data_IF_893933096227
#
_entry.id   IF_893933096227
#
_cell.length_a   1.000
_cell.length_b   1.000
_cell.length_c   1.000
_cell.angle_alpha   90.00
_cell.angle_beta   90.00
_cell.angle_gamma   90.00
#
_symmetry.space_group_name_H-M   'P 1'
#
loop_
_entity.id
_entity.type
_entity.pdbx_description
1 polymer ?
#
# COMPACT_ATOMS: atom_id res chain seq x y z
N UNK A 1 -59.06 21.74 55.40
CA UNK A 1 -57.99 20.70 55.19
C UNK A 1 -57.40 19.60 53.72
N UNK A 2 -58.65 19.31 53.22
CA UNK A 2 -58.35 18.32 51.98
C UNK A 2 -57.63 19.41 51.34
N UNK A 3 -57.89 20.25 50.33
CA UNK A 3 -57.21 21.05 49.17
C UNK A 3 -55.90 21.41 49.72
N UNK A 4 -55.68 21.84 51.08
CA UNK A 4 -54.26 22.11 51.10
C UNK A 4 -53.02 20.81 51.10
N UNK A 5 -53.68 19.76 51.73
CA UNK A 5 -53.06 18.38 51.58
C UNK A 5 -52.61 18.27 49.79
N UNK A 6 -53.86 18.48 49.35
CA UNK A 6 -54.04 17.86 47.78
C UNK A 6 -53.22 19.01 47.31
N UNK A 7 -53.17 20.06 47.21
CA UNK A 7 -51.65 21.17 46.59
C UNK A 7 -50.85 20.75 46.81
N UNK A 8 -50.36 20.62 48.48
CA UNK A 8 -49.18 19.75 49.05
C UNK A 8 -48.74 18.46 48.00
N UNK A 9 -49.29 17.66 47.68
CA UNK A 9 -49.47 16.35 46.86
C UNK A 9 -49.00 16.81 45.49
N UNK A 10 -49.66 17.51 44.92
CA UNK A 10 -49.47 18.43 43.57
C UNK A 10 -47.79 18.90 43.76
N UNK A 11 -47.69 19.94 44.74
CA UNK A 11 -46.46 20.46 44.78
C UNK A 11 -45.24 19.29 44.92
N UNK A 12 -45.25 18.36 45.56
CA UNK A 12 -44.31 17.04 45.62
C UNK A 12 -44.20 16.53 44.35
N UNK A 13 -45.29 16.21 43.29
CA UNK A 13 -45.41 15.55 42.29
C UNK A 13 -44.22 16.61 41.24
N UNK A 14 -44.96 17.43 41.27
CA UNK A 14 -44.15 18.47 40.30
C UNK A 14 -42.78 18.95 40.62
N UNK A 15 -42.05 19.09 41.89
CA UNK A 15 -40.71 18.87 42.47
C UNK A 15 -39.66 17.71 41.40
N UNK A 16 -40.76 16.24 42.06
CA UNK A 16 -39.99 14.90 41.30
C UNK A 16 -39.93 15.00 39.99
N UNK A 17 -40.95 15.67 39.05
CA UNK A 17 -40.55 15.32 37.73
C UNK A 17 -40.22 16.67 37.43
N UNK A 18 -39.81 17.72 37.98
CA UNK A 18 -38.71 18.86 37.92
C UNK A 18 -37.40 18.00 37.57
N UNK A 19 -37.12 17.52 39.23
CA UNK A 19 -35.42 16.68 39.72
C UNK A 19 -35.43 15.51 38.54
N UNK A 20 -36.17 14.88 37.67
CA UNK A 20 -36.06 13.69 37.27
C UNK A 20 -35.92 14.22 35.74
N UNK A 21 -36.62 14.94 35.22
CA UNK A 21 -35.85 16.15 33.73
C UNK A 21 -34.54 16.70 33.81
N UNK A 22 -34.41 17.40 34.89
CA UNK A 22 -33.10 17.82 35.14
C UNK A 22 -31.87 16.76 34.83
N UNK A 23 -32.39 15.71 35.59
CA UNK A 23 -31.25 14.18 35.50
C UNK A 23 -31.27 13.07 33.65
N UNK A 24 -32.35 13.53 33.08
CA UNK A 24 -32.24 13.18 31.97
C UNK A 24 -31.96 14.21 31.01
N UNK A 25 -31.70 15.45 31.36
CA UNK A 25 -31.07 16.61 30.32
C UNK A 25 -29.75 16.27 30.46
N UNK A 26 -28.99 16.53 31.53
CA UNK A 26 -27.78 15.67 31.92
C UNK A 26 -27.29 14.95 31.17
N UNK A 27 -28.13 13.86 31.07
CA UNK A 27 -27.66 12.92 30.41
C UNK A 27 -27.59 12.41 29.23
N UNK A 28 -28.57 13.30 28.55
CA UNK A 28 -29.06 13.53 27.39
C UNK A 28 -27.65 14.66 26.53
N UNK A 29 -27.11 15.19 27.33
CA UNK A 29 -26.05 16.72 27.32
C UNK A 29 -24.72 15.64 26.93
N UNK A 30 -24.76 14.25 27.95
CA UNK A 30 -23.60 13.55 27.95
C UNK A 30 -23.28 12.72 26.67
N UNK A 31 -24.73 12.27 26.29
CA UNK A 31 -25.00 11.28 25.16
C UNK A 31 -24.70 11.95 23.53
N UNK A 32 -25.04 13.39 23.71
CA UNK A 32 -25.16 14.70 23.08
C UNK A 32 -22.92 14.50 22.73
N UNK A 33 -22.83 14.96 23.63
CA UNK A 33 -21.51 15.47 23.28
C UNK A 33 -20.53 13.94 23.59
N UNK A 34 -20.86 12.83 23.42
CA UNK A 34 -20.11 11.81 23.61
C UNK A 34 -20.49 11.19 21.91
N UNK A 35 -21.17 11.77 21.50
CA UNK A 35 -22.29 11.28 19.70
C UNK A 35 -20.65 11.59 18.62
N UNK A 36 -21.10 13.34 18.84
CA UNK A 36 -20.04 14.37 18.56
C UNK A 36 -18.45 13.86 17.92
N UNK A 37 -18.18 13.88 19.83
CA UNK A 37 -16.52 13.47 19.60
C UNK A 37 -16.53 12.15 18.56
N UNK A 38 -17.43 10.75 18.85
CA UNK A 38 -17.38 9.57 17.61
C UNK A 38 -17.66 10.14 16.26
N UNK A 39 -18.34 10.91 16.15
CA UNK A 39 -18.60 11.18 14.69
C UNK A 39 -16.97 11.74 14.25
N UNK A 40 -16.37 12.57 15.07
CA UNK A 40 -15.66 13.73 14.51
C UNK A 40 -14.03 12.55 14.47
N UNK A 41 -14.15 11.29 15.43
CA UNK A 41 -12.87 10.62 15.85
C UNK A 41 -13.29 9.39 14.33
N UNK A 42 -14.09 9.14 13.95
CA UNK A 42 -14.72 8.33 12.42
C UNK A 42 -14.15 9.43 10.90
N UNK A 43 -14.22 10.52 11.23
CA UNK A 43 -14.20 11.34 10.38
C UNK A 43 -12.70 11.30 9.96
N UNK A 44 -11.78 11.37 10.84
CA UNK A 44 -10.18 11.09 11.46
C UNK A 44 -10.36 10.16 10.85
N UNK A 45 -10.46 9.03 10.93
CA UNK A 45 -10.07 7.67 10.58
C UNK A 45 -10.42 7.70 9.14
N UNK A 46 -11.77 7.66 8.61
CA UNK A 46 -11.53 7.82 7.42
C UNK A 46 -10.90 8.76 6.23
N UNK A 47 -10.47 9.81 6.92
CA UNK A 47 -9.63 10.63 6.51
C UNK A 47 -8.22 9.71 5.98
N UNK A 48 -7.63 9.50 6.91
CA UNK A 48 -6.25 8.61 7.73
C UNK A 48 -6.82 7.34 6.24
N UNK A 49 -7.56 6.78 6.40
CA UNK A 49 -7.60 5.76 5.33
C UNK A 49 -7.38 5.59 3.91
N UNK A 50 -8.55 6.83 3.68
CA UNK A 50 -8.34 7.12 2.42
C UNK A 50 -6.71 7.67 1.98
N UNK A 51 -6.12 8.66 2.79
CA UNK A 51 -4.65 8.77 2.65
C UNK A 51 -3.66 7.63 2.16
N UNK A 52 -3.64 6.51 3.21
CA UNK A 52 -3.18 5.58 2.99
C UNK A 52 -3.65 4.98 1.81
N UNK A 53 -4.82 4.52 1.48
CA UNK A 53 -5.02 4.24 0.07
C UNK A 53 -4.22 4.84 -1.24
N UNK A 54 -4.68 5.96 -0.87
CA UNK A 54 -3.83 6.74 -2.51
C UNK A 54 -2.35 6.76 -1.92
N UNK A 55 -1.91 6.84 -1.42
CA UNK A 55 -0.06 6.31 -0.46
C UNK A 55 0.05 5.06 -1.42
N UNK A 56 -0.58 3.84 -1.18
CA UNK A 56 -0.57 2.69 -1.23
C UNK A 56 -0.49 2.05 -2.94
N UNK A 57 -1.54 3.25 -3.43
CA UNK A 57 -1.50 3.08 -4.86
C UNK A 57 -0.08 3.99 -5.51
N UNK A 58 0.06 4.85 -5.25
CA UNK A 58 0.97 5.23 -5.68
C UNK A 58 2.64 4.83 -5.66
N UNK A 59 3.04 3.97 -4.81
CA UNK A 59 3.99 3.40 -4.47
C UNK A 59 3.66 1.84 -5.40
N UNK A 60 2.45 1.39 -5.61
CA UNK A 60 2.48 0.32 -6.38
C UNK A 60 2.62 0.76 -8.06
N UNK A 61 2.03 2.08 -8.13
CA UNK A 61 2.11 2.41 -9.78
C UNK A 61 3.90 2.98 -9.90
N UNK A 62 4.48 3.27 -8.54
CA UNK A 62 5.86 3.75 -9.02
C UNK A 62 6.59 2.12 -9.25
N UNK A 63 6.55 0.97 -7.97
CA UNK A 63 6.79 -0.08 -8.34
C UNK A 63 6.93 -0.71 -9.18
N UNK A 64 5.39 -0.58 -10.25
CA UNK A 64 5.37 -1.11 -11.68
C UNK A 64 6.44 -0.49 -12.26
N UNK A 65 6.07 0.96 -12.73
CA UNK A 65 7.33 1.66 -13.86
C UNK A 65 8.45 1.54 -13.29
N UNK A 66 8.62 1.25 -12.18
CA UNK A 66 10.48 0.63 -11.41
C UNK A 66 11.18 -0.52 -12.56
N UNK A 67 9.92 -1.30 -12.25
CA UNK A 67 10.23 -2.84 -12.45
C UNK A 67 10.09 -2.92 -14.05
N UNK A 68 9.05 -2.08 -14.77
CA UNK A 68 9.13 -2.19 -16.26
C UNK A 68 10.32 -1.89 -17.28
N UNK A 69 10.88 -0.25 -16.37
CA UNK A 69 11.59 0.00 -16.98
C UNK A 69 12.99 -1.10 -16.56
N UNK A 70 13.26 -1.85 -15.42
CA UNK A 70 14.39 -2.20 -15.08
C UNK A 70 14.37 -3.40 -16.38
N UNK A 71 13.03 -4.27 -16.61
CA UNK A 71 13.12 -5.10 -17.19
C UNK A 71 13.91 -4.97 -18.68
N UNK A 72 12.99 -4.07 -19.34
CA UNK A 72 13.36 -2.78 -20.58
C UNK A 72 15.19 -2.89 -20.84
N UNK A 73 15.40 -2.21 -19.64
CA UNK A 73 17.13 -2.36 -19.41
C UNK A 73 17.68 -3.55 -19.61
N UNK A 74 17.34 -4.36 -18.76
CA UNK A 74 17.56 -5.64 -18.90
C UNK A 74 17.55 -6.59 -19.76
N UNK A 75 16.62 -6.50 -20.79
CA UNK A 75 16.51 -6.85 -22.04
C UNK A 75 17.56 -6.43 -23.01
N UNK A 76 16.95 -5.12 -23.00
CA UNK A 76 18.09 -4.55 -24.00
C UNK A 76 20.09 -4.65 -24.20
N UNK A 77 20.39 -4.74 -22.78
CA UNK A 77 21.55 -5.21 -22.55
C UNK A 77 21.84 -6.20 -22.79
N UNK A 78 21.09 -7.61 -22.26
CA UNK A 78 21.25 -8.91 -22.85
C UNK A 78 21.12 -9.00 -24.45
N UNK A 79 20.58 -8.66 -24.82
CA UNK A 79 20.18 -8.61 -26.87
C UNK A 79 21.53 -7.78 -26.96
N UNK A 80 22.48 -7.16 -26.44
CA UNK A 80 23.43 -6.10 -26.87
C UNK A 80 24.25 -7.06 -26.52
N UNK A 81 24.94 -7.71 -25.47
CA UNK A 81 25.71 -8.99 -24.98
C UNK A 81 25.56 -10.15 -26.35
N UNK A 82 24.16 -10.62 -26.18
CA UNK A 82 24.23 -11.83 -27.48
C UNK A 82 24.63 -11.24 -28.52
N UNK A 83 25.01 -10.09 -29.42
CA UNK A 83 24.98 -10.14 -30.20
C UNK A 83 26.32 -9.57 -30.37
N UNK A 84 27.13 -8.89 -29.40
CA UNK A 84 28.44 -8.90 -29.35
C UNK A 84 29.05 -10.41 -29.06
N UNK A 85 28.95 -11.00 -28.37
CA UNK A 85 29.33 -13.14 -28.09
C UNK A 85 28.93 -13.41 -29.78
N UNK A 86 28.26 -13.24 -30.39
CA UNK A 86 27.91 -13.99 -31.60
C UNK A 86 28.70 -13.23 -32.88
N UNK A 87 29.26 -12.23 -32.68
CA UNK A 87 30.16 -11.66 -33.36
C UNK A 87 31.74 -12.25 -33.04
N UNK A 88 31.95 -12.22 -31.71
CA UNK A 88 33.27 -12.82 -31.30
C UNK A 88 33.86 -14.48 -31.31
N UNK A 89 32.58 -14.98 -31.46
CA UNK A 89 32.17 -16.40 -32.10
C UNK A 89 32.93 -16.38 -33.37
N UNK A 90 32.08 -15.57 -34.05
CA UNK A 90 32.04 -15.39 -35.76
C UNK A 90 33.58 -15.91 -35.69
N UNK A 91 33.98 -14.26 -35.60
CA UNK A 91 36.02 -13.65 -35.61
C UNK A 91 36.64 -15.08 -34.92
N UNK A 92 36.58 -15.09 -33.99
CA UNK A 92 37.45 -16.69 -33.71
C UNK A 92 36.94 -18.03 -34.86
N UNK A 93 35.88 -18.62 -34.88
CA UNK A 93 35.81 -19.85 -35.77
C UNK A 93 36.74 -19.44 -37.17
N UNK A 94 36.42 -18.00 -37.31
CA UNK A 94 36.94 -17.37 -38.88
C UNK A 94 38.37 -16.95 -39.22
N UNK A 95 38.63 -17.05 -37.53
CA UNK A 95 40.58 -16.73 -37.64
C UNK A 95 40.98 -18.28 -38.04
N UNK A 96 42.14 -18.04 -38.67
CA UNK A 96 42.97 -19.13 -38.94
C UNK A 96 43.64 -19.76 -38.31
N UNK A 97 43.32 -19.24 -36.92
CA UNK A 97 44.24 -19.93 -35.61
C UNK A 97 43.38 -21.00 -35.18
N UNK A 98 44.36 -22.60 -35.08
CA UNK A 98 43.89 -23.44 -34.12
C UNK A 98 43.39 -23.18 -32.70
N UNK A 99 41.72 -22.67 -32.57
CA UNK A 99 41.09 -22.26 -31.91
C UNK A 99 41.04 -23.70 -30.83
N UNK A 100 40.86 -25.05 -31.41
CA UNK A 100 40.77 -26.59 -30.61
C UNK A 100 41.78 -26.87 -29.50
N UNK A 101 43.15 -25.92 -30.10
CA UNK A 101 44.16 -26.41 -29.42
C UNK A 101 44.72 -25.51 -28.59
N UNK A 102 44.20 -24.61 -28.61
CA UNK A 102 44.10 -23.12 -27.23
C UNK A 102 43.24 -22.86 -26.84
N UNK A 103 43.38 -23.96 -25.06
CA UNK A 103 42.64 -24.05 -24.15
C UNK A 103 41.85 -23.05 -23.87
N UNK A 104 42.14 -21.67 -24.03
CA UNK A 104 41.86 -20.56 -23.56
C UNK A 104 40.88 -20.19 -24.26
N UNK A 105 41.32 -20.56 -25.78
CA UNK A 105 39.98 -20.03 -27.17
C UNK A 105 38.62 -20.84 -27.02
N UNK A 106 39.32 -22.25 -26.63
CA UNK A 106 38.03 -23.50 -26.28
C UNK A 106 37.35 -23.33 -25.81
N UNK A 107 37.25 -22.92 -24.26
CA UNK A 107 36.90 -22.30 -23.41
C UNK A 107 36.28 -21.08 -23.02
N UNK A 108 36.45 -20.54 -24.09
CA UNK A 108 35.58 -18.94 -24.18
C UNK A 108 34.95 -19.27 -25.23
N UNK A 109 34.94 -20.04 -26.33
CA UNK A 109 33.70 -20.40 -26.98
C UNK A 109 32.74 -21.09 -26.72
N UNK A 110 33.00 -22.45 -25.89
CA UNK A 110 32.28 -23.45 -24.90
C UNK A 110 31.27 -22.23 -23.91
N UNK A 111 31.84 -21.40 -23.34
CA UNK A 111 31.19 -20.41 -22.73
C UNK A 111 30.10 -19.84 -23.18
N UNK A 112 30.42 -18.63 -24.06
CA UNK A 112 29.98 -18.18 -25.02
C UNK A 112 28.62 -19.11 -25.80
N UNK A 113 28.68 -20.51 -26.17
CA UNK A 113 27.78 -20.48 -26.38
C UNK A 113 26.69 -21.10 -25.43
N UNK A 114 27.09 -21.62 -24.62
CA UNK A 114 26.42 -22.07 -22.84
C UNK A 114 24.83 -20.67 -22.99
N UNK A 115 25.63 -19.54 -22.97
CA UNK A 115 24.40 -18.21 -22.79
C UNK A 115 23.55 -18.15 -23.81
N UNK A 116 23.95 -18.84 -25.21
CA UNK A 116 23.52 -18.44 -26.35
C UNK A 116 21.83 -19.39 -25.95
N UNK A 117 21.79 -20.46 -25.15
CA UNK A 117 20.70 -21.45 -25.62
C UNK A 117 19.69 -20.87 -24.27
N UNK A 118 19.69 -19.76 -24.47
CA UNK A 118 18.02 -19.39 -23.03
C UNK A 118 17.46 -18.53 -24.12
N UNK A 119 17.06 -18.58 -25.03
CA UNK A 119 16.39 -17.92 -26.43
C UNK A 119 14.91 -19.10 -26.28
#
# INVERSE_FOLDING_TARGET
MGLMNHSMGICKQTMVLHQNNRQLEEQLTVIRRRRIETRMKQQELFQKLKYAEKTNRKIQDLETKTQDKGRETIQNVTCKIIIIQEIFQRLILSSQLNWAEDAHLSNLLLKMMDYSSFS
#
